data_IF_305192174929
#
_entry.id   IF_305192174929
#
_cell.length_a   1.000
_cell.length_b   1.000
_cell.length_c   1.000
_cell.angle_alpha   90.00
_cell.angle_beta   90.00
_cell.angle_gamma   90.00
#
_symmetry.space_group_name_H-M   'P 1'
#
loop_
_entity.id
_entity.type
_entity.pdbx_description
1 polymer ?
#
# COMPACT_ATOMS: atom_id res chain seq x y z
N UNK A 1 -28.70 -26.46 7.79
CA UNK A 1 -27.81 -25.88 6.62
C UNK A 1 -27.07 -24.25 6.66
N UNK A 2 -26.17 -24.30 7.33
CA UNK A 2 -25.24 -23.20 7.64
C UNK A 2 -24.17 -23.25 6.61
N UNK A 3 -24.72 -21.93 5.73
CA UNK A 3 -23.59 -21.62 4.83
C UNK A 3 -21.98 -21.11 5.56
N UNK A 4 -21.26 -21.35 5.58
CA UNK A 4 -19.96 -20.78 5.80
C UNK A 4 -19.38 -19.93 4.96
N UNK A 5 -19.46 -18.78 5.42
CA UNK A 5 -19.18 -17.22 4.89
C UNK A 5 -17.85 -17.53 5.62
N UNK A 6 -16.75 -18.34 4.90
CA UNK A 6 -15.62 -18.33 5.10
C UNK A 6 -15.00 -16.78 5.10
N UNK A 7 -14.99 -16.26 6.88
CA UNK A 7 -14.36 -15.30 6.82
C UNK A 7 -13.20 -15.08 6.57
N UNK A 8 -12.19 -14.48 6.16
CA UNK A 8 -10.90 -14.08 5.17
C UNK A 8 -9.98 -13.91 6.26
N UNK A 9 -9.80 -15.17 7.45
CA UNK A 9 -8.80 -15.02 8.47
C UNK A 9 -7.54 -14.48 7.73
N UNK A 10 -6.81 -12.98 8.44
CA UNK A 10 -5.97 -12.48 7.81
C UNK A 10 -5.36 -11.07 7.43
N UNK A 11 -4.71 -10.95 6.37
CA UNK A 11 -4.62 -9.28 6.16
C UNK A 11 -4.80 -9.46 4.13
N UNK A 12 -6.05 -8.45 4.03
CA UNK A 12 -6.15 -8.65 2.91
C UNK A 12 -6.00 -7.11 2.05
N UNK A 13 -6.01 -6.78 1.14
CA UNK A 13 -6.49 -5.36 -0.03
C UNK A 13 -7.41 -5.45 0.02
N UNK A 14 -8.14 -4.09 0.30
CA UNK A 14 -9.46 -3.46 -0.45
C UNK A 14 -8.79 -2.13 -1.28
N UNK A 15 -9.79 -2.29 -2.66
CA UNK A 15 -9.72 -0.87 -3.36
C UNK A 15 -10.99 -0.45 -3.42
N UNK A 16 -11.52 0.69 -2.94
CA UNK A 16 -12.56 1.52 -3.11
C UNK A 16 -12.39 2.99 -4.25
N UNK A 17 -13.73 2.81 -5.11
CA UNK A 17 -13.77 4.07 -5.84
C UNK A 17 -14.80 4.69 -5.86
N UNK A 18 -15.24 5.89 -4.49
CA UNK A 18 -16.11 6.69 -4.34
C UNK A 18 -16.14 7.83 -4.94
N UNK A 19 -17.34 7.86 -5.56
CA UNK A 19 -17.68 8.82 -6.65
C UNK A 19 -19.33 8.63 -6.76
N UNK A 20 -19.72 9.69 -7.39
CA UNK A 20 -20.63 9.88 -8.08
C UNK A 20 -20.58 9.65 -9.79
N UNK A 21 -19.45 9.37 -10.27
CA UNK A 21 -19.05 8.75 -11.54
C UNK A 21 -19.46 10.40 -12.29
N UNK A 22 -19.76 11.46 -12.30
CA UNK A 22 -20.46 12.03 -12.74
C UNK A 22 -19.08 13.58 -13.60
N UNK A 23 -19.07 13.61 -14.54
CA UNK A 23 -17.57 14.11 -15.19
C UNK A 23 -17.56 15.66 -14.42
N UNK A 24 -15.87 15.74 -14.01
CA UNK A 24 -15.90 16.79 -13.08
C UNK A 24 -16.08 16.70 -11.55
N UNK A 25 -16.82 15.26 -11.50
CA UNK A 25 -17.20 15.77 -9.84
C UNK A 25 -15.82 15.06 -9.15
N UNK A 26 -16.13 15.21 -8.13
CA UNK A 26 -14.81 14.51 -6.68
C UNK A 26 -14.73 12.95 -6.66
N UNK A 27 -13.61 12.42 -7.12
CA UNK A 27 -13.72 10.87 -6.88
C UNK A 27 -12.32 10.46 -5.60
N UNK A 28 -13.18 9.95 -4.92
CA UNK A 28 -11.90 9.43 -3.93
C UNK A 28 -11.71 8.21 -3.98
N UNK A 29 -10.59 7.24 -4.46
CA UNK A 29 -9.53 6.28 -3.99
C UNK A 29 -8.97 6.34 -3.09
N UNK A 30 -9.71 5.09 -2.71
CA UNK A 30 -9.80 4.35 -1.16
C UNK A 30 -8.89 3.06 -1.50
N UNK A 31 -7.56 3.13 -0.95
CA UNK A 31 -7.00 1.68 -0.40
C UNK A 31 -6.51 0.98 0.86
N UNK A 32 -7.20 0.32 1.19
CA UNK A 32 -7.85 -0.17 2.52
C UNK A 32 -6.44 -1.80 2.44
N UNK A 33 -6.06 -1.83 4.06
CA UNK A 33 -5.76 -3.09 4.31
C UNK A 33 -6.35 -3.19 5.34
N UNK A 34 -6.99 -4.58 5.12
CA UNK A 34 -7.90 -4.91 6.43
C UNK A 34 -6.99 -5.78 7.03
N UNK A 35 -6.89 -5.76 8.74
CA UNK A 35 -6.60 -6.61 9.39
C UNK A 35 -7.77 -7.41 9.91
N UNK A 36 -7.69 -8.47 9.90
CA UNK A 36 -8.93 -9.17 11.01
C UNK A 36 -8.60 -9.48 12.14
N UNK A 37 -7.66 -10.19 12.67
CA UNK A 37 -7.13 -10.10 13.75
C UNK A 37 -7.36 -9.47 15.27
N UNK A 38 -7.24 -8.25 14.60
CA UNK A 38 -7.66 -6.91 15.53
C UNK A 38 -8.21 -6.14 15.01
N UNK A 39 -9.40 -6.17 13.87
CA UNK A 39 -10.34 -5.13 13.24
C UNK A 39 -9.79 -4.30 12.86
N UNK A 40 -8.68 -3.84 12.62
CA UNK A 40 -7.95 -2.66 12.38
C UNK A 40 -7.60 -2.47 10.89
N UNK A 41 -7.89 -1.14 10.28
CA UNK A 41 -8.02 -0.94 8.62
C UNK A 41 -7.08 0.37 8.92
N UNK A 42 -5.89 -0.01 7.83
CA UNK A 42 -4.60 0.77 7.25
C UNK A 42 -4.70 1.37 5.62
N UNK A 43 -4.14 1.95 5.01
CA UNK A 43 -4.44 2.57 3.70
C UNK A 43 -4.30 3.61 3.76
N UNK A 44 -4.54 4.04 2.13
CA UNK A 44 -4.08 5.21 1.58
C UNK A 44 -5.67 6.27 1.10
N UNK A 45 -6.02 7.52 1.24
CA UNK A 45 -7.41 8.10 0.35
C UNK A 45 -6.18 8.99 -0.56
N UNK A 46 -6.73 9.11 -1.64
CA UNK A 46 -6.80 9.84 -2.56
C UNK A 46 -8.02 10.83 -3.04
N UNK A 47 -8.28 12.08 -3.07
CA UNK A 47 -8.99 12.62 -2.95
C UNK A 47 -8.85 13.65 -4.73
N UNK A 48 -9.65 13.24 -5.72
CA UNK A 48 -8.97 14.09 -6.81
C UNK A 48 -10.58 14.96 -7.34
N UNK A 49 -10.65 15.93 -7.93
CA UNK A 49 -11.18 16.51 -8.69
C UNK A 49 -10.61 17.53 -10.25
N UNK A 50 -11.49 17.08 -11.62
CA UNK A 50 -10.72 17.75 -12.34
C UNK A 50 -11.05 19.25 -12.49
N UNK A 51 -12.12 19.75 -12.16
CA UNK A 51 -12.81 20.97 -12.38
C UNK A 51 -11.89 22.26 -11.86
N UNK A 52 -12.02 23.16 -11.98
CA UNK A 52 -11.39 24.64 -11.42
C UNK A 52 -12.41 24.84 -10.08
N UNK A 53 -11.86 25.09 -8.90
CA UNK A 53 -10.61 24.63 -8.59
C UNK A 53 -10.32 23.22 -8.41
N UNK A 54 -8.99 23.07 -9.11
CA UNK A 54 -8.91 21.44 -9.20
C UNK A 54 -8.23 21.09 -7.48
N UNK A 55 -8.61 19.64 -7.58
CA UNK A 55 -8.31 19.13 -5.71
C UNK A 55 -7.39 17.71 -5.99
N UNK A 56 -6.35 18.02 -5.26
CA UNK A 56 -5.73 16.69 -5.13
C UNK A 56 -4.91 16.51 -3.57
N UNK A 57 -6.02 16.02 -3.54
CA UNK A 57 -5.74 15.34 -1.32
C UNK A 57 -5.09 14.33 -1.02
N UNK A 58 -4.30 13.82 -0.50
CA UNK A 58 -3.49 12.93 -0.56
C UNK A 58 -3.77 12.54 1.51
N UNK A 59 -3.99 11.81 2.03
CA UNK A 59 -4.01 10.84 3.42
C UNK A 59 -3.47 9.58 4.11
N UNK A 60 -2.86 9.58 4.42
CA UNK A 60 -2.36 8.04 5.18
C UNK A 60 -3.75 7.68 5.80
N UNK A 61 -4.30 6.59 5.91
CA UNK A 61 -5.51 6.51 6.44
C UNK A 61 -5.24 4.99 7.20
N UNK A 62 -6.21 5.21 8.70
CA UNK A 62 -6.11 4.36 9.55
C UNK A 62 -7.17 4.44 10.28
N UNK A 63 -7.59 3.41 10.65
CA UNK A 63 -9.01 3.12 11.62
C UNK A 63 -9.42 1.51 12.06
N UNK A 64 -10.48 1.30 12.00
CA UNK A 64 -11.25 0.34 12.74
C UNK A 64 -12.40 -0.19 11.97
N UNK A 65 -12.84 -1.47 11.99
CA UNK A 65 -14.42 -1.90 10.93
C UNK A 65 -15.12 -2.66 12.50
N UNK A 66 -16.54 -2.48 12.11
CA UNK A 66 -17.44 -3.09 12.85
C UNK A 66 -18.29 -3.46 12.20
N UNK A 67 -19.28 -5.25 12.76
CA UNK A 67 -20.20 -5.73 12.30
C UNK A 67 -20.93 -5.37 12.65
N UNK A 68 -22.06 -4.75 12.14
CA UNK A 68 -23.51 -4.18 12.06
C UNK A 68 -24.39 -5.72 11.79
N UNK A 69 -24.99 -6.26 12.72
CA UNK A 69 -25.83 -7.47 12.90
C UNK A 69 -27.28 -6.82 13.05
N UNK A 70 -28.17 -6.55 12.09
CA UNK A 70 -29.30 -6.19 12.42
C UNK A 70 -30.18 -7.18 12.82
N UNK A 71 -31.31 -7.16 13.62
CA UNK A 71 -32.17 -8.14 13.75
C UNK A 71 -33.10 -8.37 12.35
N UNK A 72 -33.48 -9.99 12.28
CA UNK A 72 -33.86 -10.06 10.80
C UNK A 72 -35.07 -9.64 10.52
N UNK A 73 -35.74 -8.99 9.27
CA UNK A 73 -35.22 -9.33 8.54
C UNK A 73 -33.60 -8.37 7.63
N UNK A 74 -33.44 -8.12 8.47
CA UNK A 74 -31.97 -7.15 8.84
C UNK A 74 -30.99 -7.50 7.90
N UNK A 75 -30.12 -6.89 6.83
CA UNK A 75 -29.14 -7.17 5.99
C UNK A 75 -28.01 -7.27 7.02
N UNK A 76 -26.86 -8.37 7.20
CA UNK A 76 -25.91 -7.49 7.96
C UNK A 76 -24.80 -6.53 7.05
N UNK A 77 -24.57 -5.45 7.93
CA UNK A 77 -23.77 -4.40 7.15
C UNK A 77 -22.24 -4.15 7.60
N UNK A 78 -20.83 -3.94 7.52
CA UNK A 78 -20.17 -3.66 7.83
C UNK A 78 -19.79 -2.42 7.86
N UNK A 79 -19.44 -1.63 8.52
CA UNK A 79 -18.85 -0.43 9.25
C UNK A 79 -17.43 -0.27 9.24
N UNK A 80 -16.97 0.44 8.43
CA UNK A 80 -15.46 1.11 8.37
C UNK A 80 -15.39 2.22 8.71
N UNK A 81 -14.99 2.83 9.95
CA UNK A 81 -14.72 4.01 10.30
C UNK A 81 -13.18 4.12 10.49
N UNK A 82 -12.59 5.18 9.60
CA UNK A 82 -11.19 5.99 9.25
C UNK A 82 -10.79 7.64 9.28
N UNK A 83 -10.00 7.36 9.66
CA UNK A 83 -9.10 8.70 10.01
C UNK A 83 -8.27 8.82 9.29
N UNK A 84 -7.70 10.14 8.76
CA UNK A 84 -5.97 10.08 7.85
C UNK A 84 -5.29 11.48 8.03
N UNK A 85 -4.30 11.34 7.72
CA UNK A 85 -3.18 12.81 7.76
C UNK A 85 -2.71 12.41 6.83
N UNK A 86 -1.06 13.49 6.42
CA UNK A 86 -0.34 13.10 5.80
C UNK A 86 0.61 12.39 6.72
N UNK A 87 1.04 11.49 6.55
CA UNK A 87 2.46 10.78 7.36
C UNK A 87 2.15 9.27 8.50
N UNK A 88 0.37 9.33 8.48
CA UNK A 88 0.05 8.31 9.27
C UNK A 88 0.12 8.50 11.04
N UNK A 89 -0.54 7.73 11.83
CA UNK A 89 -0.88 7.62 13.20
C UNK A 89 0.22 8.16 14.18
N UNK A 90 1.31 7.82 13.70
CA UNK A 90 2.28 8.41 14.22
C UNK A 90 3.24 9.87 13.75
N UNK A 91 2.24 10.25 12.86
CA UNK A 91 2.56 11.44 12.38
C UNK A 91 2.18 12.65 13.12
N UNK A 92 3.12 13.80 13.12
CA UNK A 92 2.46 15.34 13.87
C UNK A 92 1.60 15.92 13.14
N UNK A 93 1.26 15.93 11.62
CA UNK A 93 0.36 16.07 11.11
C UNK A 93 -0.96 16.17 11.58
N UNK A 94 -1.82 17.63 11.36
CA UNK A 94 -3.39 17.55 11.93
C UNK A 94 -4.07 16.26 10.69
N UNK A 95 -5.21 16.00 11.39
CA UNK A 95 -5.83 15.33 11.04
C UNK A 95 -7.14 16.37 9.41
N UNK A 96 -6.56 15.81 8.53
CA UNK A 96 -7.07 16.35 7.15
C UNK A 96 -8.10 15.47 6.39
N UNK A 97 -8.69 14.08 6.62
CA UNK A 97 -9.49 13.13 5.83
C UNK A 97 -10.03 12.31 7.54
N UNK A 98 -11.73 12.36 6.95
CA UNK A 98 -12.53 10.89 8.15
C UNK A 98 -13.62 10.33 7.25
N UNK A 99 -13.92 8.86 7.23
CA UNK A 99 -14.38 8.35 6.45
C UNK A 99 -15.51 7.55 7.71
N UNK A 100 -16.38 7.20 7.19
CA UNK A 100 -17.22 6.23 7.33
C UNK A 100 -18.14 5.58 6.18
N UNK A 101 -17.55 4.43 5.97
CA UNK A 101 -17.77 3.90 4.79
C UNK A 101 -18.81 2.36 5.01
N UNK A 102 -20.27 2.72 4.92
CA UNK A 102 -20.95 1.53 5.38
C UNK A 102 -20.99 0.27 3.95
N UNK A 103 -20.50 -1.10 4.24
CA UNK A 103 -20.62 -1.87 2.69
C UNK A 103 -21.23 -2.99 3.15
N UNK A 104 -21.83 -3.95 2.66
CA UNK A 104 -22.22 -5.29 2.12
C UNK A 104 -21.65 -6.03 3.45
N UNK A 105 -22.05 -7.16 3.22
CA UNK A 105 -20.98 -8.36 3.96
C UNK A 105 -20.18 -8.79 3.17
N UNK A 106 -20.80 -8.82 2.01
CA UNK A 106 -19.51 -9.48 0.50
C UNK A 106 -18.49 -7.94 0.17
N UNK A 107 -18.41 -7.18 1.27
CA UNK A 107 -17.15 -6.13 0.94
C UNK A 107 -17.47 -5.48 -0.46
N UNK A 108 -18.68 -5.11 -0.85
CA UNK A 108 -18.21 -5.18 -2.80
C UNK A 108 -19.22 -3.71 -2.43
N UNK A 109 -19.74 -3.47 -2.22
CA UNK A 109 -21.06 -1.95 -2.80
C UNK A 109 -21.21 -1.41 -1.40
N UNK A 110 -21.00 -0.45 -1.18
CA UNK A 110 -21.82 0.58 0.03
C UNK A 110 -22.07 1.84 -0.51
N UNK A 111 -22.00 2.55 0.66
CA UNK A 111 -21.89 4.19 0.46
C UNK A 111 -20.93 4.67 1.63
N UNK A 112 -20.10 5.32 1.14
CA UNK A 112 -19.12 6.44 1.61
C UNK A 112 -19.58 7.68 2.26
N UNK A 113 -19.78 8.26 3.66
CA UNK A 113 -19.50 9.53 3.85
C UNK A 113 -18.40 9.87 4.11
N UNK A 114 -17.80 10.66 3.59
CA UNK A 114 -16.13 10.93 3.86
C UNK A 114 -16.12 12.89 4.14
N UNK A 115 -14.98 13.51 5.05
CA UNK A 115 -14.81 14.76 5.20
C UNK A 115 -13.31 14.99 4.62
N UNK A 116 -13.69 16.11 4.47
CA UNK A 116 -11.84 16.32 4.14
C UNK A 116 -11.58 17.49 4.28
N UNK A 117 -10.75 17.90 4.79
CA UNK A 117 -9.80 19.54 4.82
C UNK A 117 -9.35 19.99 3.37
N UNK A 118 -10.23 21.14 2.44
CA UNK A 118 -9.66 21.39 1.08
C UNK A 118 -8.20 22.66 1.14
N UNK A 119 -7.87 22.91 2.54
CA UNK A 119 -7.13 23.87 2.85
C UNK A 119 -7.60 25.47 3.57
N UNK A 120 -9.11 25.44 2.99
CA UNK A 120 -9.90 26.63 3.88
C UNK A 120 -10.85 25.85 4.64
N UNK A 121 -11.29 25.18 4.22
CA UNK A 121 -12.52 24.71 5.43
C UNK A 121 -12.52 22.94 4.78
N UNK A 122 -13.57 22.09 6.04
CA UNK A 122 -14.31 21.08 6.15
C UNK A 122 -15.38 20.78 4.76
N UNK A 123 -14.92 19.78 4.08
CA UNK A 123 -15.99 19.63 2.91
C UNK A 123 -16.83 18.20 3.38
N UNK A 124 -18.06 17.77 3.51
CA UNK A 124 -18.53 16.70 3.48
C UNK A 124 -19.13 16.32 2.01
N UNK A 125 -19.58 15.13 1.74
CA UNK A 125 -18.94 14.24 0.46
C UNK A 125 -20.02 12.80 0.94
N UNK A 126 -21.65 12.64 0.16
CA UNK A 126 -21.63 11.12 0.35
C UNK A 126 -21.86 10.90 -0.80
N UNK A 127 -21.10 9.35 -1.03
CA UNK A 127 -21.19 8.85 -2.53
C UNK A 127 -21.34 7.52 -2.03
N UNK A 128 -21.70 6.85 -3.39
CA UNK A 128 -21.84 5.17 -3.60
C UNK A 128 -20.15 4.87 -3.99
N UNK A 129 -19.97 3.78 -2.72
CA UNK A 129 -18.63 3.16 -3.05
C UNK A 129 -19.23 1.79 -4.11
N UNK A 130 -17.71 1.86 -4.82
CA UNK A 130 -17.94 0.07 -5.07
C UNK A 130 -16.45 -0.42 -5.01
N UNK A 131 -16.48 -1.60 -4.75
CA UNK A 131 -15.11 -2.14 -4.86
C UNK A 131 -14.31 -1.96 -6.14
N UNK A 132 -13.05 -1.90 -6.57
CA UNK A 132 -12.37 -2.11 -7.52
C UNK A 132 -11.43 -3.51 -7.71
N UNK A 133 -12.50 -4.36 -8.16
CA UNK A 133 -12.15 -6.41 -8.35
C UNK A 133 -10.66 -6.20 -9.03
N UNK A 134 -10.15 -5.59 -10.09
CA UNK A 134 -9.09 -4.95 -10.51
C UNK A 134 -7.67 -3.90 -9.64
N UNK A 135 -8.04 -4.18 -8.23
CA UNK A 135 -6.72 -3.48 -7.96
C UNK A 135 -5.32 -4.22 -8.85
N UNK A 136 -5.13 -3.09 -9.92
CA UNK A 136 -4.20 -3.70 -10.65
C UNK A 136 -2.49 -3.84 -9.48
N UNK A 137 -2.28 -4.64 -8.78
CA UNK A 137 -1.06 -4.97 -8.61
C UNK A 137 -0.10 -5.12 -9.46
N UNK A 138 0.53 -4.08 -9.69
CA UNK A 138 1.66 -4.14 -10.56
C UNK A 138 2.93 -5.20 -10.30
N UNK A 139 2.46 -6.04 -9.38
CA UNK A 139 3.11 -7.02 -8.64
C UNK A 139 2.67 -8.36 -9.86
N UNK A 140 1.52 -8.42 -10.21
CA UNK A 140 1.06 -9.52 -11.75
C UNK A 140 0.24 -9.16 -13.05
N UNK A 141 0.31 -7.69 -13.24
CA UNK A 141 -0.59 -8.08 -15.22
C UNK A 141 0.51 -9.09 -15.83
N UNK A 142 -0.47 -9.99 -15.67
CA UNK A 142 -0.08 -11.27 -16.81
C UNK A 142 0.14 -10.51 -18.11
N UNK A 143 1.52 -11.12 -18.46
CA UNK A 143 2.19 -10.63 -19.66
C UNK A 143 1.03 -10.81 -20.84
N UNK A 144 0.56 -10.80 -21.67
CA UNK A 144 -0.29 -11.91 -22.87
C UNK A 144 1.03 -12.37 -23.83
N UNK A 145 0.91 -13.52 -24.01
CA UNK A 145 1.92 -14.04 -24.49
C UNK A 145 1.42 -14.13 -26.12
N UNK A 146 1.49 -12.91 -26.58
CA UNK A 146 2.00 -12.71 -27.47
C UNK A 146 3.10 -11.59 -28.01
N UNK A 147 3.80 -11.74 -29.06
CA UNK A 147 5.27 -11.22 -29.56
C UNK A 147 5.08 -9.47 -29.96
N UNK A 148 5.39 -9.48 -28.53
CA UNK A 148 5.67 -7.49 -28.70
C UNK A 148 5.11 -6.91 -27.31
N UNK A 149 5.83 -5.69 -27.08
CA UNK A 149 6.66 -5.17 -27.12
C UNK A 149 7.66 -5.23 -25.67
N UNK A 150 9.41 -5.20 -26.05
CA UNK A 150 9.95 -6.01 -24.31
C UNK A 150 9.61 -5.16 -23.48
N UNK A 151 9.21 -5.45 -22.63
CA UNK A 151 9.35 -5.23 -21.25
C UNK A 151 10.54 -5.00 -20.55
N UNK A 152 11.14 -4.03 -20.28
CA UNK A 152 12.74 -4.32 -19.83
C UNK A 152 12.94 -5.14 -18.73
N UNK A 153 13.59 -6.27 -18.53
CA UNK A 153 13.56 -7.62 -17.47
C UNK A 153 14.02 -6.44 -16.61
N UNK A 154 13.58 -7.05 -15.34
CA UNK A 154 13.98 -6.10 -13.78
C UNK A 154 15.40 -5.92 -14.00
N UNK A 155 15.74 -5.19 -13.98
CA UNK A 155 17.06 -4.50 -13.97
C UNK A 155 18.12 -5.96 -13.04
N UNK A 156 18.86 -6.40 -13.77
CA UNK A 156 19.54 -7.30 -13.08
C UNK A 156 20.39 -7.13 -11.69
N UNK A 157 19.46 -7.73 -10.72
CA UNK A 157 20.34 -7.30 -9.15
C UNK A 157 21.94 -7.18 -9.65
N UNK A 158 22.34 -5.97 -9.72
CA UNK A 158 24.00 -6.11 -10.39
C UNK A 158 24.33 -5.73 -8.59
N UNK A 159 25.72 -6.91 -8.90
CA UNK A 159 26.38 -6.90 -7.35
C UNK A 159 26.82 -5.47 -7.43
N UNK A 160 27.31 -5.43 -6.18
CA UNK A 160 27.83 -3.79 -6.04
C UNK A 160 28.77 -3.31 -6.73
N UNK A 161 29.74 -4.37 -7.29
CA UNK A 161 31.37 -3.82 -8.02
C UNK A 161 30.54 -4.09 -9.81
N UNK A 162 29.52 -4.20 -10.03
CA UNK A 162 28.93 -4.74 -11.66
C UNK A 162 29.01 -3.72 -12.23
N UNK A 163 29.03 -2.69 -12.17
CA UNK A 163 28.95 -1.12 -13.04
C UNK A 163 30.47 -0.49 -13.00
N UNK A 164 31.87 -0.44 -11.84
CA UNK A 164 32.50 -0.73 -11.51
C UNK A 164 33.65 -1.54 -12.33
N UNK A 165 33.58 -2.91 -12.49
CA UNK A 165 34.18 -3.22 -13.05
C UNK A 165 34.02 -3.40 -14.91
N UNK A 166 33.13 -3.00 -15.17
CA UNK A 166 32.40 -2.88 -16.80
C UNK A 166 33.41 -1.56 -16.75
N UNK A 167 33.15 -0.54 -16.23
CA UNK A 167 34.20 0.78 -16.49
C UNK A 167 35.49 0.69 -16.99
N UNK A 168 36.00 0.09 -15.25
CA UNK A 168 37.69 -0.29 -15.43
C UNK A 168 38.18 -1.05 -16.33
N UNK A 169 37.31 -2.04 -17.04
CA UNK A 169 37.52 -2.98 -17.96
C UNK A 169 37.40 -1.91 -19.41
N UNK A 170 36.29 -1.56 -19.38
CA UNK A 170 36.21 -0.57 -20.76
C UNK A 170 37.18 0.67 -20.23
N UNK A 171 37.84 1.07 -19.37
CA UNK A 171 38.88 1.96 -19.17
C UNK A 171 40.61 1.61 -19.68
N UNK A 172 40.84 0.08 -20.11
CA UNK A 172 41.77 -0.35 -19.86
C UNK A 172 42.67 -0.04 -18.90
N UNK A 173 42.69 0.40 -17.93
CA UNK A 173 43.61 0.78 -16.61
C UNK A 173 43.80 -0.37 -15.92
N UNK A 174 45.22 -0.72 -15.85
CA UNK A 174 45.44 -2.00 -14.99
C UNK A 174 45.38 -1.66 -13.41
N UNK A 175 45.70 -0.60 -13.56
CA UNK A 175 45.84 -0.26 -11.97
C UNK A 175 44.78 -0.42 -11.14
N UNK A 176 43.62 0.51 -12.00
CA UNK A 176 42.00 0.55 -11.69
C UNK A 176 41.81 -0.84 -11.47
N UNK A 177 41.74 -1.57 -12.37
CA UNK A 177 41.42 -3.06 -12.66
C UNK A 177 41.70 -3.92 -10.79
N UNK A 178 43.20 -3.60 -10.80
CA UNK A 178 44.03 -4.07 -9.38
C UNK A 178 43.38 -3.83 -8.29
N UNK A 179 43.32 -2.05 -7.92
CA UNK A 179 42.85 -1.48 -6.99
C UNK A 179 41.30 -1.82 -6.54
N UNK A 180 40.23 -1.90 -7.81
CA UNK A 180 39.05 -3.07 -7.33
C UNK A 180 38.89 -4.15 -7.35
N UNK A 181 39.41 -5.50 -7.40
CA UNK A 181 40.14 -6.94 -7.33
C UNK A 181 40.21 -6.68 -5.72
N UNK A 182 41.50 -5.35 -5.39
CA UNK A 182 41.23 -6.22 -3.94
C UNK A 182 40.27 -5.17 -3.05
N UNK A 183 39.48 -4.64 -3.21
CA UNK A 183 38.47 -4.27 -2.62
C UNK A 183 37.31 -5.13 -2.65
N UNK A 184 37.06 -5.65 -3.89
CA UNK A 184 36.06 -6.67 -3.61
C UNK A 184 36.99 -7.94 -2.87
N UNK A 185 37.91 -8.20 -2.76
CA UNK A 185 38.31 -9.46 -1.90
C UNK A 185 38.38 -9.09 -0.33
N UNK A 186 38.71 -7.98 -0.15
CA UNK A 186 38.42 -7.21 1.27
C UNK A 186 37.02 -7.30 1.70
N UNK A 187 36.08 -6.93 1.21
CA UNK A 187 34.79 -7.01 1.23
C UNK A 187 34.66 -8.71 1.16
N UNK A 188 34.61 -9.33 0.29
CA UNK A 188 34.00 -11.43 0.67
C UNK A 188 35.16 -11.46 2.06
N UNK A 189 36.03 -11.03 2.39
CA UNK A 189 36.88 -11.44 3.74
C UNK A 189 35.80 -11.01 4.58
N UNK A 190 35.22 -10.29 4.96
CA UNK A 190 34.38 -9.19 5.75
C UNK A 190 32.72 -10.28 5.88
N UNK A 191 32.95 -11.20 4.90
CA UNK A 191 31.47 -11.85 4.33
C UNK A 191 31.28 -12.97 6.14
N UNK A 192 32.09 -13.19 6.30
CA UNK A 192 31.83 -13.77 7.79
C UNK A 192 31.28 -12.80 9.00
N UNK A 193 31.92 -12.23 9.18
CA UNK A 193 31.53 -10.73 10.27
C UNK A 193 30.05 -10.14 9.85
N UNK A 194 29.60 -9.82 8.78
CA UNK A 194 28.48 -9.88 7.75
C UNK A 194 27.05 -10.37 8.49
N UNK A 195 27.56 -12.19 8.25
CA UNK A 195 26.39 -13.15 8.68
C UNK A 195 26.64 -13.02 10.10
N UNK A 196 27.73 -13.23 11.39
CA UNK A 196 27.30 -13.05 12.51
C UNK A 196 26.63 -11.43 12.93
N UNK A 197 26.73 -10.79 12.16
CA UNK A 197 25.91 -9.31 12.42
C UNK A 197 24.49 -9.96 12.52
N UNK A 198 24.28 -9.91 11.33
CA UNK A 198 22.87 -10.20 10.76
C UNK A 198 22.21 -11.29 11.50
N UNK A 199 22.51 -12.21 12.17
CA UNK A 199 22.49 -13.50 12.77
C UNK A 199 22.08 -12.95 14.35
N UNK A 200 23.19 -11.79 14.73
CA UNK A 200 22.80 -11.22 16.11
C UNK A 200 21.73 -10.28 16.04
N UNK A 201 21.49 -9.66 15.05
CA UNK A 201 20.17 -8.65 14.87
C UNK A 201 18.71 -9.37 14.26
N UNK A 202 18.53 -10.61 14.01
CA UNK A 202 17.60 -11.91 13.90
C UNK A 202 17.51 -12.04 15.08
N UNK A 203 18.38 -12.42 16.25
CA UNK A 203 18.06 -12.97 17.51
C UNK A 203 17.22 -11.74 18.13
N UNK A 204 17.96 -10.40 18.04
CA UNK A 204 17.46 -9.00 19.05
C UNK A 204 15.75 -8.74 18.61
N UNK A 205 15.72 -8.62 16.90
CA UNK A 205 14.29 -9.03 16.13
C UNK A 205 13.14 -9.95 17.10
N UNK A 206 13.60 -11.26 17.13
CA UNK A 206 13.02 -12.21 17.68
C UNK A 206 12.26 -12.03 19.43
N UNK A 207 13.72 -11.36 19.98
CA UNK A 207 13.44 -10.42 21.43
C UNK A 207 12.39 -9.89 21.36
N UNK A 208 12.40 -8.51 20.99
CA UNK A 208 11.61 -7.59 20.66
C UNK A 208 10.05 -7.91 20.62
N UNK A 209 10.05 -9.38 19.32
CA UNK A 209 8.68 -9.51 19.39
C UNK A 209 8.25 -10.38 20.05
N UNK A 210 8.82 -11.40 21.54
CA UNK A 210 8.50 -11.49 22.65
C UNK A 210 7.74 -10.81 23.37
N UNK A 211 8.54 -9.78 23.76
CA UNK A 211 7.96 -8.58 24.83
C UNK A 211 6.46 -7.64 24.09
#
# INVERSE_FOLDING_TARGET
MSGSNQQPVGLFPLCYRIGTSAPGAQSLALNLLVFTPEQTVSGTATITQATNPPLDVHSDVWGEYTYLTVMSPGVSKILITAQGNNGGPGSNSIVNFKLHLVVGSDWREGVANYEYYNGERWVQVTAPAHLVESVPSNAYKSVPLEPGPVIPAYPPIMPLYAAPIQSAIASGDLAQMKNLARLAQQQLDQQPQLQSALETAKGEISRQERR
#
